data_IF_933827289775
#
_entry.id   IF_933827289775
#
_cell.length_a   1.000
_cell.length_b   1.000
_cell.length_c   1.000
_cell.angle_alpha   90.00
_cell.angle_beta   90.00
_cell.angle_gamma   90.00
#
_symmetry.space_group_name_H-M   'P 1'
#
loop_
_entity.id
_entity.type
_entity.pdbx_description
1 polymer ?
#
# COMPACT_ATOMS: atom_id res chain seq x y z
N UNK A 1 7.53 -1.35 1.27
CA UNK A 1 7.84 -3.09 1.68
C UNK A 1 7.89 -3.54 2.89
N UNK A 2 7.19 -2.19 3.65
CA UNK A 2 7.70 -2.32 5.37
C UNK A 2 6.26 -3.17 6.33
N UNK A 3 5.36 -3.34 5.32
CA UNK A 3 4.34 -4.09 6.00
C UNK A 3 3.91 -5.48 5.55
N UNK A 4 5.22 -6.42 4.25
CA UNK A 4 4.80 -7.50 4.38
C UNK A 4 5.28 -8.56 5.26
N UNK A 5 4.10 -9.77 5.71
CA UNK A 5 4.86 -10.38 6.93
C UNK A 5 5.88 -11.22 6.21
N UNK A 6 7.07 -11.05 5.76
CA UNK A 6 7.57 -11.65 5.81
C UNK A 6 9.08 -11.21 6.80
N UNK A 7 9.04 -11.52 7.84
CA UNK A 7 10.24 -11.10 8.61
C UNK A 7 11.60 -12.42 8.03
N UNK A 8 11.36 -13.25 7.75
CA UNK A 8 12.29 -14.29 7.03
C UNK A 8 13.43 -13.51 6.33
N UNK A 9 13.17 -12.27 5.58
CA UNK A 9 14.32 -11.71 4.55
C UNK A 9 14.09 -10.72 4.90
N UNK A 10 15.42 -9.95 4.21
CA UNK A 10 16.03 -8.44 4.30
C UNK A 10 16.84 -8.28 3.33
N UNK A 11 16.86 -7.01 2.97
CA UNK A 11 17.40 -6.50 1.53
C UNK A 11 18.24 -5.81 2.02
N UNK A 12 19.47 -5.48 1.13
CA UNK A 12 20.81 -4.70 1.65
C UNK A 12 20.62 -3.43 1.30
N UNK A 13 21.74 -2.99 1.65
CA UNK A 13 21.63 -1.00 1.58
C UNK A 13 22.80 -0.21 1.20
N UNK A 14 22.49 0.39 0.08
CA UNK A 14 24.29 0.81 0.06
C UNK A 14 25.02 -0.07 -0.66
N UNK A 15 26.03 -0.12 -0.66
CA UNK A 15 26.75 -1.42 -1.51
C UNK A 15 26.04 -2.45 -1.40
N UNK A 16 25.25 -2.97 -1.11
CA UNK A 16 24.66 -4.08 -0.97
C UNK A 16 23.64 -4.04 -1.47
N UNK A 17 22.96 -3.25 -2.18
CA UNK A 17 21.67 -2.53 -2.69
C UNK A 17 21.69 -3.88 -4.13
N UNK A 18 20.19 -4.26 -3.86
CA UNK A 18 19.67 -5.28 -4.45
C UNK A 18 20.12 -6.97 -4.60
N UNK A 19 20.71 -7.16 -3.41
CA UNK A 19 20.83 -7.85 -2.64
C UNK A 19 19.56 -8.22 -1.56
N UNK A 20 19.23 -9.83 -1.41
CA UNK A 20 18.11 -9.83 -0.52
C UNK A 20 18.90 -11.27 0.36
N UNK A 21 18.82 -10.96 1.62
CA UNK A 21 19.16 -11.58 2.72
C UNK A 21 18.03 -12.95 3.37
N UNK A 22 18.24 -13.95 3.21
CA UNK A 22 17.07 -14.73 3.91
C UNK A 22 17.48 -15.99 4.68
N UNK A 23 16.63 -15.51 5.88
CA UNK A 23 17.34 -15.93 7.37
C UNK A 23 16.35 -17.27 7.66
N UNK A 24 15.61 -17.62 6.86
CA UNK A 24 14.33 -18.83 6.72
C UNK A 24 14.61 -19.42 5.51
N UNK A 25 15.11 -20.14 4.60
CA UNK A 25 14.44 -20.57 2.91
C UNK A 25 13.20 -21.79 3.29
N UNK A 26 13.54 -21.85 4.68
CA UNK A 26 11.92 -23.15 4.51
C UNK A 26 11.04 -22.45 4.98
N UNK A 27 10.65 -21.35 5.30
CA UNK A 27 9.62 -20.44 5.98
C UNK A 27 9.64 -19.36 4.70
N UNK A 28 10.45 -18.93 3.77
CA UNK A 28 9.82 -18.19 2.85
C UNK A 28 9.60 -18.84 1.73
N UNK A 29 10.23 -20.42 1.71
CA UNK A 29 9.69 -21.08 0.27
C UNK A 29 8.20 -21.74 0.78
N UNK A 30 7.63 -21.80 2.23
CA UNK A 30 6.59 -22.34 2.74
C UNK A 30 5.73 -20.80 2.34
N UNK A 31 5.41 -19.52 2.30
CA UNK A 31 5.00 -18.75 2.49
C UNK A 31 5.14 -17.97 0.95
N UNK A 32 5.63 -18.08 0.44
CA UNK A 32 5.51 -17.67 -0.91
C UNK A 32 5.21 -18.84 -2.64
N UNK A 33 5.58 -20.18 -1.72
CA UNK A 33 5.15 -21.22 -2.75
C UNK A 33 5.86 -21.49 -3.69
N UNK A 34 7.16 -20.89 -3.27
CA UNK A 34 8.45 -21.36 -4.17
C UNK A 34 9.34 -22.57 -3.92
N UNK A 35 10.29 -23.12 -4.49
CA UNK A 35 10.98 -24.34 -4.40
C UNK A 35 11.92 -23.90 -3.24
N UNK A 36 12.38 -24.30 -2.26
CA UNK A 36 13.91 -24.30 -1.87
C UNK A 36 15.36 -24.19 -2.71
N UNK A 37 15.43 -24.88 -3.24
CA UNK A 37 16.53 -25.04 -4.16
C UNK A 37 16.33 -24.02 -5.32
N UNK A 38 14.92 -23.35 -5.90
CA UNK A 38 15.29 -22.24 -6.20
C UNK A 38 15.47 -20.76 -6.25
N UNK A 39 15.68 -20.71 -4.58
CA UNK A 39 16.14 -19.48 -3.46
C UNK A 39 17.56 -20.09 -3.25
N UNK A 40 17.97 -21.42 -3.64
CA UNK A 40 19.72 -21.17 -3.17
C UNK A 40 20.72 -21.64 -4.29
N UNK A 41 20.06 -22.18 -5.25
CA UNK A 41 20.77 -22.89 -6.78
C UNK A 41 21.44 -22.02 -7.36
N UNK A 42 21.31 -21.02 -7.04
CA UNK A 42 22.17 -19.67 -7.81
C UNK A 42 23.91 -20.02 -7.63
N UNK A 43 24.79 -20.10 -8.46
CA UNK A 43 26.16 -20.24 -8.39
C UNK A 43 26.75 -19.11 -7.46
N UNK A 44 25.88 -18.02 -7.81
CA UNK A 44 26.25 -16.93 -7.00
C UNK A 44 25.97 -16.43 -5.12
N UNK A 45 24.78 -17.64 -4.96
CA UNK A 45 24.18 -17.29 -3.58
C UNK A 45 24.91 -17.91 -2.82
N UNK A 46 25.31 -17.82 -1.19
CA UNK A 46 25.89 -18.42 -0.49
C UNK A 46 25.26 -18.13 0.68
N UNK A 47 25.81 -19.08 1.71
CA UNK A 47 25.30 -19.21 3.34
C UNK A 47 26.66 -18.32 3.81
N UNK A 48 26.35 -17.46 4.66
CA UNK A 48 27.05 -16.42 5.56
C UNK A 48 27.02 -17.31 6.66
N UNK A 49 27.99 -17.51 8.01
CA UNK A 49 28.29 -18.19 8.93
C UNK A 49 27.49 -18.13 10.32
N UNK A 50 26.53 -17.43 10.51
CA UNK A 50 25.17 -17.15 10.76
C UNK A 50 23.95 -17.96 10.24
N UNK A 51 24.12 -18.35 8.99
CA UNK A 51 23.04 -19.39 8.39
C UNK A 51 22.38 -18.32 7.59
N UNK A 52 22.87 -17.18 7.48
CA UNK A 52 21.79 -16.02 6.73
C UNK A 52 22.23 -16.68 4.88
N UNK A 53 20.91 -16.91 4.18
CA UNK A 53 21.97 -17.03 2.65
C UNK A 53 21.71 -15.78 1.87
N UNK A 54 22.54 -15.07 1.09
CA UNK A 54 22.68 -13.83 0.44
C UNK A 54 22.45 -14.88 -1.03
N UNK A 55 21.61 -13.64 -1.78
CA UNK A 55 21.23 -13.87 -3.17
C UNK A 55 21.32 -12.93 -3.95
N UNK A 56 21.69 -13.47 -4.92
CA UNK A 56 21.89 -12.02 -6.10
C UNK A 56 20.31 -11.84 -6.60
N UNK A 57 20.49 -10.41 -7.32
CA UNK A 57 19.51 -9.48 -7.86
C UNK A 57 18.33 -10.77 -8.34
N UNK A 58 18.75 -11.50 -9.52
CA UNK A 58 18.29 -12.32 -10.05
C UNK A 58 16.96 -13.28 -9.65
N UNK A 59 17.90 -13.33 -8.08
CA UNK A 59 16.77 -14.56 -7.19
C UNK A 59 15.58 -13.72 -6.28
N UNK A 60 16.59 -12.46 -5.78
CA UNK A 60 15.67 -10.84 -5.29
C UNK A 60 14.60 -10.29 -6.22
N UNK A 61 14.36 -11.16 -7.79
CA UNK A 61 13.55 -10.25 -8.69
C UNK A 61 12.56 -11.06 -8.13
N UNK A 62 12.44 -12.77 -8.63
CA UNK A 62 11.94 -13.77 -8.54
C UNK A 62 11.10 -14.05 -7.42
N UNK A 63 11.96 -13.45 -5.81
CA UNK A 63 10.84 -13.33 -4.70
C UNK A 63 10.26 -12.44 -5.06
N UNK A 64 10.53 -11.51 -5.15
CA UNK A 64 10.00 -9.70 -5.20
C UNK A 64 8.44 -9.85 -6.04
N UNK A 65 8.74 -10.87 -7.20
CA UNK A 65 7.55 -10.73 -7.99
C UNK A 65 6.68 -11.62 -7.67
N UNK A 66 6.74 -12.73 -6.89
CA UNK A 66 6.44 -13.66 -6.07
C UNK A 66 5.56 -13.16 -5.73
N UNK A 67 6.36 -12.41 -4.23
CA UNK A 67 5.66 -11.58 -3.17
C UNK A 67 4.63 -10.71 -3.01
N UNK A 68 4.78 -9.50 -4.44
CA UNK A 68 4.07 -9.22 -4.81
C UNK A 68 2.40 -9.32 -5.63
N UNK A 69 2.93 -10.91 -6.10
CA UNK A 69 1.50 -11.79 -6.68
C UNK A 69 0.91 -12.49 -5.55
N UNK A 70 1.60 -12.85 -4.52
CA UNK A 70 1.45 -13.01 -2.97
C UNK A 70 0.43 -12.70 -2.16
N UNK A 71 0.94 -11.54 -2.15
CA UNK A 71 0.41 -10.44 -1.13
C UNK A 71 -0.08 -9.27 -1.96
N UNK A 72 -0.86 -9.14 -2.82
CA UNK A 72 -1.64 -9.03 -4.42
C UNK A 72 -2.09 -7.51 -3.17
N UNK A 73 -3.00 -7.35 -2.50
CA UNK A 73 -3.84 -6.92 -1.78
C UNK A 73 -3.05 -5.23 -0.98
N UNK A 74 -2.50 -6.15 0.07
CA UNK A 74 -1.59 -5.08 0.57
C UNK A 74 -0.23 -4.59 -0.12
N UNK A 75 0.10 -5.11 -0.79
CA UNK A 75 1.15 -4.56 -1.82
C UNK A 75 0.13 -3.34 -2.83
N UNK A 76 -0.61 -3.38 -3.07
CA UNK A 76 -1.78 -2.88 -3.80
C UNK A 76 -2.18 -1.45 -3.09
N UNK A 77 -2.69 -1.42 -1.60
CA UNK A 77 -2.92 -1.08 -0.86
C UNK A 77 -1.97 0.28 -1.01
N UNK A 78 -0.64 -0.47 -0.24
CA UNK A 78 0.98 0.76 -0.11
C UNK A 78 0.93 1.38 -1.50
N UNK A 79 0.49 1.02 -2.62
CA UNK A 79 0.74 1.78 -3.77
C UNK A 79 0.24 2.77 -3.77
N UNK A 80 -1.57 2.53 -3.76
CA UNK A 80 -2.42 3.77 -3.54
C UNK A 80 -2.31 4.89 -2.51
N UNK A 81 -1.61 4.04 -1.53
CA UNK A 81 -1.54 4.90 -0.08
C UNK A 81 0.22 6.13 -0.79
N UNK A 82 0.57 5.70 -1.13
CA UNK A 82 1.99 6.48 -1.94
C UNK A 82 1.64 7.23 -3.33
N UNK A 83 0.29 7.06 -4.41
CA UNK A 83 0.36 7.40 -4.92
C UNK A 83 -0.83 8.67 -4.54
N UNK A 84 -1.63 8.48 -3.20
CA UNK A 84 -2.19 9.70 -2.30
C UNK A 84 -1.72 10.34 -1.74
N UNK A 85 -0.39 9.99 -1.36
CA UNK A 85 0.67 11.04 -0.60
C UNK A 85 1.27 12.02 -1.60
N UNK A 86 1.68 11.24 -2.76
CA UNK A 86 2.58 12.02 -4.21
C UNK A 86 1.37 12.82 -5.05
N UNK A 87 -0.04 13.00 -4.91
CA UNK A 87 -0.89 13.85 -5.30
C UNK A 87 -1.01 14.66 -4.29
N UNK A 88 -1.08 14.98 -2.96
CA UNK A 88 -1.24 15.57 -2.28
C UNK A 88 0.08 16.72 -2.28
N UNK A 89 1.57 16.13 -2.00
CA UNK A 89 2.52 16.80 -1.93
C UNK A 89 3.33 17.44 -3.63
N UNK A 90 2.26 16.71 -4.50
CA UNK A 90 2.40 17.62 -6.12
C UNK A 90 1.36 19.12 -6.11
N UNK A 91 0.28 19.06 -4.90
CA UNK A 91 0.29 20.30 -4.71
C UNK A 91 0.35 21.03 -3.50
N UNK A 92 0.94 20.95 -2.49
CA UNK A 92 1.15 21.62 -1.21
C UNK A 92 2.98 21.44 -0.77
N UNK A 93 3.69 20.38 -1.69
CA UNK A 93 4.57 20.54 -1.57
C UNK A 93 4.96 19.51 -0.37
N UNK A 94 6.08 19.26 0.92
CA UNK A 94 6.50 18.24 1.31
C UNK A 94 7.55 18.87 2.61
N UNK A 95 7.17 18.79 3.68
CA UNK A 95 8.36 18.72 4.90
C UNK A 95 8.76 17.91 5.06
N UNK A 96 10.30 18.04 5.02
CA UNK A 96 11.12 16.96 5.33
C UNK A 96 11.31 17.44 6.62
N UNK A 97 11.66 16.36 7.69
CA UNK A 97 12.47 16.28 8.80
C UNK A 97 13.54 15.44 9.02
N UNK A 98 14.81 16.08 9.39
CA UNK A 98 15.74 14.99 9.42
C UNK A 98 16.53 15.35 10.49
N UNK A 99 17.23 14.62 11.13
CA UNK A 99 18.25 15.13 12.39
C UNK A 99 19.27 16.21 12.00
N UNK A 100 19.48 16.38 10.82
CA UNK A 100 20.68 17.24 10.63
C UNK A 100 19.89 18.58 9.55
N UNK A 101 18.97 18.43 9.30
CA UNK A 101 18.09 19.64 8.34
C UNK A 101 16.66 19.41 7.93
N UNK A 102 16.16 20.32 8.23
CA UNK A 102 14.48 20.42 8.57
C UNK A 102 14.44 21.22 7.02
N UNK A 103 13.50 20.85 6.16
CA UNK A 103 13.28 21.33 4.40
C UNK A 103 12.26 21.19 4.31
N UNK A 104 11.63 22.72 3.67
CA UNK A 104 10.48 22.47 3.00
C UNK A 104 10.92 22.21 1.24
N UNK A 105 10.11 20.80 0.70
CA UNK A 105 10.39 20.99 -0.85
C UNK A 105 9.25 21.23 -1.72
N UNK A 106 9.41 21.96 -2.87
CA UNK A 106 8.29 22.39 -3.44
C UNK A 106 8.24 21.67 -4.40
N UNK A 107 6.21 21.63 -4.76
CA UNK A 107 5.31 21.10 -5.18
C UNK A 107 6.30 20.71 -6.67
N UNK A 108 6.82 21.69 -7.10
CA UNK A 108 7.24 21.26 -8.45
C UNK A 108 8.21 20.11 -8.27
N UNK A 109 9.43 19.94 -7.27
CA UNK A 109 10.37 18.90 -7.07
C UNK A 109 9.39 17.89 -6.94
N UNK A 110 8.60 17.70 -6.28
CA UNK A 110 7.51 16.44 -5.81
C UNK A 110 6.60 16.16 -7.17
N UNK A 111 6.59 16.81 -7.84
CA UNK A 111 5.88 16.32 -9.30
C UNK A 111 6.67 16.03 -10.13
N UNK A 112 7.68 16.13 -10.11
CA UNK A 112 9.44 15.64 -10.90
C UNK A 112 9.84 14.26 -10.42
N UNK A 113 9.37 13.83 -9.09
CA UNK A 113 9.64 12.87 -8.16
C UNK A 113 8.77 11.81 -8.26
N UNK A 114 7.73 12.60 -8.30
CA UNK A 114 6.46 11.59 -8.51
C UNK A 114 6.52 10.53 -10.21
N UNK A 115 6.72 11.55 -11.08
CA UNK A 115 6.94 11.31 -12.42
C UNK A 115 8.15 10.11 -12.68
N UNK A 116 9.11 10.43 -11.52
CA UNK A 116 10.38 9.70 -11.88
C UNK A 116 9.78 7.92 -10.76
N UNK A 117 8.94 8.01 -10.00
CA UNK A 117 8.57 6.69 -9.44
C UNK A 117 7.14 6.10 -10.10
N UNK A 118 6.77 6.98 -10.72
CA UNK A 118 5.31 6.58 -11.34
C UNK A 118 5.75 5.01 -12.46
N UNK A 119 6.79 4.76 -13.44
CA UNK A 119 7.04 3.60 -14.14
C UNK A 119 7.12 2.17 -12.79
N UNK A 120 7.60 2.74 -11.51
CA UNK A 120 7.87 1.43 -10.56
C UNK A 120 6.84 0.90 -10.23
N UNK A 121 6.04 2.15 -9.92
CA UNK A 121 4.60 1.50 -9.17
C UNK A 121 3.63 0.44 -10.30
N UNK A 122 3.73 1.18 -11.42
CA UNK A 122 2.89 0.25 -12.42
C UNK A 122 3.19 -1.22 -12.93
N UNK A 123 5.03 -1.27 -12.43
CA UNK A 123 5.87 -2.38 -12.59
C UNK A 123 4.75 -3.60 -11.39
N UNK A 124 4.63 -2.61 -10.57
CA UNK A 124 4.33 -3.69 -9.01
C UNK A 124 3.16 -3.98 -9.53
N UNK A 125 2.61 -2.87 -10.17
CA UNK A 125 1.22 -3.71 -10.22
C UNK A 125 1.03 -4.59 -11.40
N UNK A 126 1.61 -4.63 -12.25
CA UNK A 126 1.48 -5.68 -13.29
C UNK A 126 2.16 -7.09 -12.54
N UNK A 127 2.94 -6.94 -11.59
CA UNK A 127 3.25 -7.93 -10.86
C UNK A 127 2.56 -8.85 -9.86
N UNK A 128 1.54 -7.97 -9.25
CA UNK A 128 0.10 -8.32 -8.49
C UNK A 128 -0.80 -9.20 -9.40
N UNK A 129 -0.64 -8.76 -10.94
CA UNK A 129 -1.29 -9.57 -11.91
C UNK A 129 -2.57 -8.66 -12.26
N UNK A 130 -3.22 -8.79 -13.22
CA UNK A 130 -4.41 -8.17 -13.83
C UNK A 130 -5.88 -8.22 -12.98
N UNK A 131 -5.97 -9.64 -12.31
CA UNK A 131 -7.28 -9.75 -11.59
C UNK A 131 -7.26 -9.45 -10.38
N UNK A 132 -6.02 -9.07 -9.50
CA UNK A 132 -5.88 -8.61 -8.05
C UNK A 132 -6.01 -7.07 -8.35
N UNK A 133 -5.67 -6.27 -9.55
CA UNK A 133 -5.39 -5.02 -9.50
C UNK A 133 -7.11 -4.23 -10.21
N UNK A 134 -7.56 -5.50 -10.80
CA UNK A 134 -8.87 -5.35 -11.14
C UNK A 134 -10.15 -5.55 -9.85
N UNK A 135 -9.50 -6.14 -9.29
CA UNK A 135 -10.58 -6.52 -7.90
C UNK A 135 -10.11 -5.14 -6.93
N UNK A 136 -9.11 -4.84 -6.97
CA UNK A 136 -9.03 -3.20 -6.11
C UNK A 136 -9.52 -2.66 -6.70
N UNK A 137 -9.74 -2.67 -7.94
CA UNK A 137 -10.18 -1.04 -8.92
C UNK A 137 -11.62 -1.30 -8.74
N UNK A 138 -12.50 -2.32 -8.90
CA UNK A 138 -13.75 -2.56 -8.20
C UNK A 138 -14.02 -2.22 -6.59
N UNK A 139 -13.17 -2.81 -5.76
CA UNK A 139 -13.52 -2.45 -4.15
C UNK A 139 -13.62 -0.85 -3.89
N UNK A 140 -12.63 -0.20 -5.13
CA UNK A 140 -12.26 1.40 -4.59
C UNK A 140 -13.51 1.87 -5.23
N UNK A 141 -14.19 1.73 -6.53
CA UNK A 141 -15.03 1.85 -7.06
C UNK A 141 -16.41 1.76 -6.19
N UNK A 142 -16.94 0.82 -5.68
CA UNK A 142 -17.42 0.42 -5.01
C UNK A 142 -17.73 1.52 -3.43
N UNK A 143 -16.46 1.60 -2.68
CA UNK A 143 -16.21 2.05 -1.89
C UNK A 143 -16.61 3.60 -2.10
N UNK A 144 -16.26 3.87 -3.23
CA UNK A 144 -16.40 5.67 -3.72
C UNK A 144 -17.98 5.63 -3.80
N UNK A 145 -18.73 4.49 -4.35
CA UNK A 145 -20.07 4.71 -4.48
C UNK A 145 -21.32 4.41 -3.42
N UNK A 146 -20.22 3.50 -2.58
CA UNK A 146 -21.05 3.81 -1.11
C UNK A 146 -20.73 5.22 -0.60
N UNK A 147 -19.81 5.77 -0.08
CA UNK A 147 -19.43 7.13 0.19
C UNK A 147 -20.70 8.19 -0.63
N UNK A 148 -20.59 8.20 -2.06
CA UNK A 148 -21.49 9.02 -2.48
C UNK A 148 -23.10 8.65 -2.37
N UNK A 149 -23.65 7.55 -2.04
CA UNK A 149 -24.85 7.02 -1.29
C UNK A 149 -25.57 7.38 -0.26
N UNK A 150 -23.87 7.40 1.05
CA UNK A 150 -24.48 7.72 2.30
C UNK A 150 -24.02 9.27 2.28
N UNK A 151 -23.52 9.70 1.54
CA UNK A 151 -23.96 11.74 0.96
C UNK A 151 -25.19 11.98 0.34
N UNK A 152 -26.12 11.45 -0.16
CA UNK A 152 -26.80 11.06 -0.51
C UNK A 152 -28.83 11.18 0.45
N UNK A 153 -28.29 9.74 0.98
CA UNK A 153 -28.58 9.61 2.68
C UNK A 153 -28.92 10.83 3.43
N UNK A 154 -27.90 11.06 3.94
CA UNK A 154 -27.67 12.12 4.94
C UNK A 154 -28.53 13.35 4.67
N UNK A 155 -28.07 13.99 3.12
CA UNK A 155 -28.76 14.98 2.58
C UNK A 155 -30.29 14.30 2.47
N UNK A 156 -31.04 13.65 2.08
CA UNK A 156 -32.59 13.17 1.92
C UNK A 156 -33.02 12.71 4.14
N UNK A 157 -32.28 12.37 4.63
CA UNK A 157 -32.27 12.44 6.01
C UNK A 157 -32.64 13.64 6.70
N UNK A 158 -31.43 14.90 6.66
CA UNK A 158 -31.38 16.32 6.53
C UNK A 158 -32.45 16.87 6.02
N UNK A 159 -32.99 16.83 5.05
CA UNK A 159 -34.51 17.63 4.61
C UNK A 159 -35.58 17.09 4.80
N UNK A 160 -35.73 15.66 5.00
CA UNK A 160 -37.13 14.77 5.57
C UNK A 160 -36.77 15.34 7.25
N UNK A 161 -35.56 15.44 7.65
CA UNK A 161 -35.88 16.12 9.20
C UNK A 161 -36.32 17.46 9.54
N UNK A 162 -36.56 17.94 8.55
CA UNK A 162 -37.38 19.66 8.73
C UNK A 162 -38.78 19.89 8.50
N UNK A 163 -39.51 18.56 8.20
CA UNK A 163 -40.69 18.13 8.25
C UNK A 163 -41.14 17.11 9.23
N UNK A 164 -40.51 15.94 8.77
CA UNK A 164 -40.87 14.14 10.56
C UNK A 164 -39.57 14.18 10.34
N UNK A 165 -39.26 14.81 11.86
CA UNK A 165 -38.18 14.46 12.30
C UNK A 165 -38.08 12.56 13.24
N UNK A 166 -39.63 11.89 13.20
CA UNK A 166 -39.73 10.79 13.97
C UNK A 166 -39.06 9.74 12.56
N UNK A 167 -39.60 9.91 11.44
CA UNK A 167 -38.88 9.14 10.11
C UNK A 167 -37.58 9.07 10.01
N UNK A 168 -36.88 10.28 10.26
CA UNK A 168 -35.94 10.82 10.02
C UNK A 168 -34.50 10.18 10.81
N UNK A 169 -35.33 10.03 12.02
CA UNK A 169 -34.72 9.50 13.38
C UNK A 169 -34.70 7.63 13.20
N UNK A 170 -35.36 7.59 12.49
CA UNK A 170 -36.14 5.83 12.27
C UNK A 170 -35.11 5.69 10.82
N UNK A 171 -35.10 5.96 9.95
CA UNK A 171 -33.73 5.77 9.07
C UNK A 171 -32.76 5.81 9.33
N UNK A 172 -31.93 6.42 10.44
CA UNK A 172 -30.88 7.20 10.75
C UNK A 172 -30.43 6.13 11.39
N UNK A 173 -31.79 5.46 12.67
CA UNK A 173 -31.08 4.02 13.61
C UNK A 173 -31.05 2.81 11.89
N UNK A 174 -31.94 2.39 10.91
CA UNK A 174 -32.17 1.58 10.28
C UNK A 174 -30.44 1.28 9.77
N UNK A 175 -29.77 2.37 9.18
CA UNK A 175 -28.74 3.08 8.37
C UNK A 175 -27.34 1.90 9.54
N UNK A 176 -27.62 1.91 10.88
CA UNK A 176 -26.61 1.56 11.41
C UNK A 176 -25.31 2.14 11.69
N UNK A 177 -25.63 3.33 11.25
CA UNK A 177 -23.89 3.82 11.11
C UNK A 177 -24.36 4.98 11.65
N UNK A 178 -23.84 6.10 12.45
CA UNK A 178 -24.45 7.58 12.80
C UNK A 178 -23.86 8.56 11.16
N UNK A 179 -24.86 8.83 11.12
CA UNK A 179 -24.37 10.25 9.83
C UNK A 179 -23.47 10.78 9.58
N UNK A 180 -22.99 11.11 11.48
CA UNK A 180 -21.45 11.73 11.92
C UNK A 180 -20.27 11.24 11.55
N UNK A 181 -20.44 9.68 11.03
CA UNK A 181 -18.99 8.82 11.32
C UNK A 181 -18.61 9.16 9.88
N UNK A 182 -19.39 9.26 8.50
CA UNK A 182 -19.35 9.54 7.22
C UNK A 182 -18.60 10.83 7.59
N UNK A 183 -18.43 12.03 7.92
CA UNK A 183 -18.09 12.85 8.38
C UNK A 183 -16.29 12.75 8.80
N UNK A 184 -16.12 11.76 9.50
CA UNK A 184 -14.73 11.71 9.80
C UNK A 184 -13.39 10.77 9.70
N UNK A 185 -13.99 10.15 8.27
CA UNK A 185 -12.98 8.76 7.13
C UNK A 185 -11.98 10.29 6.57
N UNK A 186 -11.98 11.71 6.75
CA UNK A 186 -11.25 12.20 6.21
C UNK A 186 -10.39 13.46 7.35
N UNK A 187 -9.93 13.18 7.84
CA UNK A 187 -9.35 13.80 9.18
C UNK A 187 -7.66 12.86 9.40
N UNK A 188 -7.26 12.89 9.09
CA UNK A 188 -5.84 12.68 9.87
C UNK A 188 -5.58 13.17 11.03
N UNK A 189 -6.05 12.21 12.45
CA UNK A 189 -5.25 13.23 13.64
C UNK A 189 -4.11 13.69 13.39
N UNK A 190 -4.11 14.86 13.89
CA UNK A 190 -2.96 15.69 13.82
C UNK A 190 -2.33 15.66 15.10
N UNK A 191 -1.36 14.47 15.93
CA UNK A 191 -0.16 14.92 17.25
C UNK A 191 0.62 14.53 17.07
#
# INVERSE_FOLDING_TARGET
MENLPLDCISTGYNRDNGILFINDVAELSRVLGLDPTELTSDPTAFENDDGTWVVPFATTLVVAQRAASVFADEVLTEVEEAETKARQEAIHGSYHRSSRDDGYIEPEICIEVDKMYAPARQLVRDWCGHEAAERLTELVALRAEVFRLGKLVERAVTELGKWDRTTADGLEKELGIPIETLRHSRRPDHH
#
